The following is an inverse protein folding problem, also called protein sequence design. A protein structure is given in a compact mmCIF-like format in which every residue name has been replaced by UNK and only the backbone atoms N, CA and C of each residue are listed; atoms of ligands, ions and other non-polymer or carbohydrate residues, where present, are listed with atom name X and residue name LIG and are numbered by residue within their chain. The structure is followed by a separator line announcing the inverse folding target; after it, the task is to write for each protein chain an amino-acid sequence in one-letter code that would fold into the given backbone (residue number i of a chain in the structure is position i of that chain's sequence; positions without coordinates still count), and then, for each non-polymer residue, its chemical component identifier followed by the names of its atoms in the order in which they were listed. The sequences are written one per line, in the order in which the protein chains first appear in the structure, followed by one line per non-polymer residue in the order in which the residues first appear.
data_IF_320115414517
#
_entry.id   IF_320115414517
#
_cell.length_a   1.000
_cell.length_b   1.000
_cell.length_c   1.000
_cell.angle_alpha   90.00
_cell.angle_beta   90.00
_cell.angle_gamma   90.00
#
_symmetry.space_group_name_H-M   'P 1'
#
loop_
_entity.id
_entity.type
_entity.pdbx_description
1 polymer ?
#
# COMPACT_ATOMS: atom_id res chain seq x y z
N UNK A 1 1.28 -16.45 -35.36
CA UNK A 1 1.59 -14.89 -35.25
C UNK A 1 2.19 -14.68 -33.76
N UNK A 2 3.20 -14.25 -33.67
CA UNK A 2 4.21 -14.44 -32.05
C UNK A 2 4.34 -13.07 -31.95
N UNK A 3 3.34 -12.29 -31.14
CA UNK A 3 4.01 -11.19 -30.90
C UNK A 3 5.05 -11.11 -29.82
N UNK A 4 6.03 -10.57 -30.64
CA UNK A 4 7.11 -9.90 -29.80
C UNK A 4 6.92 -9.00 -29.11
N UNK A 5 7.06 -8.91 -27.46
CA UNK A 5 6.78 -7.31 -27.51
C UNK A 5 7.92 -6.18 -27.50
N UNK A 6 8.00 -5.37 -27.65
CA UNK A 6 8.69 -3.99 -27.77
C UNK A 6 9.58 -4.31 -26.59
N UNK A 7 11.30 -4.19 -26.98
CA UNK A 7 12.18 -4.19 -25.71
C UNK A 7 11.68 -3.14 -24.90
N UNK A 8 10.91 -2.25 -24.64
CA UNK A 8 10.65 -1.58 -23.84
C UNK A 8 10.23 -1.22 -22.80
N UNK A 9 8.91 -3.02 -22.83
CA UNK A 9 7.88 -3.51 -21.78
C UNK A 9 8.99 -3.88 -20.69
N UNK A 10 9.99 -3.24 -20.55
CA UNK A 10 10.61 -3.84 -18.49
C UNK A 10 9.95 -2.81 -18.25
N UNK A 11 9.10 -3.38 -17.35
CA UNK A 11 7.92 -2.54 -16.58
C UNK A 11 8.60 -3.36 -15.01
N UNK A 12 9.79 -2.02 -14.87
CA UNK A 12 10.47 -2.61 -13.99
C UNK A 12 9.70 -2.83 -12.26
N UNK A 13 9.28 -4.55 -12.03
CA UNK A 13 8.41 -4.79 -11.10
C UNK A 13 9.36 -4.88 -10.09
N UNK A 14 9.30 -4.24 -8.80
CA UNK A 14 9.49 -3.95 -7.78
C UNK A 14 8.55 -4.87 -6.53
N UNK A 15 8.45 -6.42 -6.53
CA UNK A 15 7.63 -6.86 -5.98
C UNK A 15 7.87 -6.68 -4.09
N UNK A 16 6.72 -6.17 -3.36
CA UNK A 16 7.02 -6.73 -2.17
C UNK A 16 6.79 -7.61 -1.29
N UNK A 17 6.38 -8.26 -0.71
CA UNK A 17 6.08 -9.26 0.06
C UNK A 17 5.99 -9.27 1.49
N UNK A 18 4.89 -9.62 1.93
CA UNK A 18 4.59 -9.43 3.64
C UNK A 18 4.21 -10.88 4.29
N UNK A 19 4.09 -10.89 5.41
CA UNK A 19 2.96 -11.61 5.90
C UNK A 19 1.91 -10.81 6.40
N UNK A 20 0.66 -11.12 6.52
CA UNK A 20 -0.64 -10.80 6.94
C UNK A 20 -0.07 -9.29 8.71
N UNK A 21 0.55 -9.87 9.18
CA UNK A 21 0.74 -9.34 10.48
C UNK A 21 1.54 -8.01 10.04
N UNK A 22 2.57 -8.40 9.38
CA UNK A 22 4.02 -7.69 9.09
C UNK A 22 3.36 -6.49 8.10
N UNK A 23 2.32 -6.55 6.89
CA UNK A 23 1.52 -5.68 6.43
C UNK A 23 0.88 -4.70 7.51
N UNK A 24 0.01 -5.86 8.12
CA UNK A 24 -0.57 -4.58 9.47
C UNK A 24 0.37 -3.39 10.12
N UNK A 25 1.32 -4.54 10.61
CA UNK A 25 2.79 -3.30 10.99
C UNK A 25 3.10 -2.44 10.04
N UNK A 26 3.24 -2.52 8.92
CA UNK A 26 4.13 -1.37 8.30
C UNK A 26 3.02 -0.30 7.97
N UNK A 27 1.55 -0.52 7.77
CA UNK A 27 0.62 0.49 7.70
C UNK A 27 0.68 1.42 9.52
N UNK A 28 1.11 1.02 10.37
CA UNK A 28 0.77 1.55 11.58
C UNK A 28 2.53 2.22 12.04
N UNK A 29 3.18 1.75 11.25
CA UNK A 29 4.49 2.47 11.14
C UNK A 29 4.74 3.80 10.47
N UNK A 30 3.78 3.69 9.53
CA UNK A 30 3.72 4.66 8.57
C UNK A 30 4.68 4.11 7.24
N UNK A 31 5.11 2.87 6.78
CA UNK A 31 5.43 2.73 5.75
C UNK A 31 4.66 3.67 4.63
N UNK A 32 5.22 3.91 3.38
CA UNK A 32 4.56 4.81 2.62
C UNK A 32 4.27 3.67 1.55
N UNK A 33 4.98 2.49 1.02
CA UNK A 33 4.36 1.74 0.51
C UNK A 33 3.11 0.99 0.79
N UNK A 34 2.99 0.50 1.66
CA UNK A 34 1.99 0.06 2.27
C UNK A 34 1.01 0.52 2.90
N UNK A 35 0.94 2.29 3.36
CA UNK A 35 -0.02 3.58 3.11
C UNK A 35 -0.97 3.65 1.48
N UNK A 36 0.49 3.24 0.71
CA UNK A 36 0.08 3.60 -0.94
C UNK A 36 -1.10 2.26 -1.64
N UNK A 37 -0.58 1.52 -0.97
CA UNK A 37 -1.12 0.52 -1.71
C UNK A 37 -2.23 -0.11 -1.16
N UNK A 38 -2.98 0.55 0.43
CA UNK A 38 -4.22 0.33 0.84
C UNK A 38 -4.84 1.67 -0.29
N UNK A 39 -4.26 2.70 -0.41
CA UNK A 39 -5.06 4.10 -0.52
C UNK A 39 -5.54 3.91 -2.13
N UNK A 40 -4.32 3.41 -2.98
CA UNK A 40 -4.14 3.44 -4.51
C UNK A 40 -4.39 1.83 -5.02
N UNK A 41 -3.94 1.17 -4.16
CA UNK A 41 -3.25 -0.05 -4.85
C UNK A 41 -5.04 -0.62 -5.67
N UNK A 42 -4.19 -1.60 -6.77
CA UNK A 42 -5.75 -2.36 -7.08
C UNK A 42 -5.88 -4.02 -6.54
N UNK A 43 -6.72 -4.63 -6.31
CA UNK A 43 -6.62 -5.90 -5.53
C UNK A 43 -6.95 -6.65 -6.67
N UNK A 44 -5.33 -7.34 -6.81
CA UNK A 44 -5.98 -8.16 -7.68
C UNK A 44 -6.29 -9.95 -7.31
N UNK A 45 -6.62 -9.63 -6.44
CA UNK A 45 -6.71 -11.14 -5.03
C UNK A 45 -7.02 -10.89 -3.76
N UNK A 46 -7.88 -11.54 -3.44
CA UNK A 46 -7.93 -11.41 -1.69
C UNK A 46 -8.56 -12.44 -1.53
N UNK A 47 -8.26 -12.97 -0.39
CA UNK A 47 -8.68 -14.66 0.20
C UNK A 47 -9.46 -14.24 1.78
N UNK A 48 -9.75 -12.65 1.69
CA UNK A 48 -10.36 -12.40 3.58
C UNK A 48 -9.23 -11.44 3.80
N UNK A 49 -8.31 -11.27 3.47
CA UNK A 49 -7.07 -9.95 4.47
C UNK A 49 -7.40 -8.81 4.70
N UNK A 50 -8.38 -8.19 3.16
CA UNK A 50 -8.03 -7.17 2.82
C UNK A 50 -8.82 -5.94 3.44
N UNK A 51 -10.14 -6.20 3.90
CA UNK A 51 -11.00 -6.00 4.74
C UNK A 51 -10.16 -5.34 6.31
N UNK A 52 -9.31 -6.17 6.53
CA UNK A 52 -8.65 -6.29 7.85
C UNK A 52 -7.20 -4.86 7.96
N UNK A 53 -6.34 -5.04 6.38
CA UNK A 53 -6.02 -3.68 6.13
C UNK A 53 -6.64 -2.63 5.97
N UNK A 54 -7.75 -2.37 5.50
CA UNK A 54 -8.42 -1.53 5.02
C UNK A 54 -8.80 -0.85 6.93
N UNK A 55 -9.35 -1.50 7.68
CA UNK A 55 -9.77 -1.46 8.54
C UNK A 55 -8.65 -1.02 9.60
N UNK A 56 -7.39 -1.91 9.61
CA UNK A 56 -6.07 -0.79 10.52
C UNK A 56 -5.94 0.74 9.49
N UNK A 57 -5.98 0.42 8.29
CA UNK A 57 -5.52 1.60 7.89
C UNK A 57 -6.28 2.97 8.47
N UNK A 58 -7.61 2.58 7.79
CA UNK A 58 -7.83 3.77 8.50
C UNK A 58 -8.18 3.97 10.09
N UNK A 59 -7.83 3.07 10.66
CA UNK A 59 -7.58 3.45 12.16
C UNK A 59 -6.63 3.92 12.30
N UNK A 60 -5.10 3.98 11.56
CA UNK A 60 -3.70 4.53 11.27
C UNK A 60 -3.93 6.14 10.90
N UNK A 61 -5.18 6.43 10.13
CA UNK A 61 -5.63 7.71 9.79
C UNK A 61 -6.18 8.06 11.11
N UNK A 62 -7.01 7.80 11.40
CA UNK A 62 -7.59 8.50 12.11
C UNK A 62 -6.96 8.88 13.57
N UNK A 63 -5.71 8.17 14.14
CA UNK A 63 -4.87 8.03 15.12
C UNK A 63 -4.10 9.18 14.90
N UNK A 64 -3.40 9.37 13.86
CA UNK A 64 -2.17 10.02 13.46
C UNK A 64 -2.61 11.25 12.43
N UNK A 65 -3.89 11.46 12.57
CA UNK A 65 -4.71 12.50 11.54
C UNK A 65 -3.96 12.92 10.17
N UNK A 66 -3.69 11.56 9.63
CA UNK A 66 -2.69 11.52 8.37
C UNK A 66 -3.63 12.01 6.96
N UNK A 67 -2.98 13.26 6.70
CA UNK A 67 -3.79 13.38 5.11
C UNK A 67 -2.95 13.19 4.14
N UNK A 68 -3.38 12.93 3.07
CA UNK A 68 -2.68 12.27 1.83
C UNK A 68 -2.51 14.05 1.24
N UNK A 69 -1.07 14.20 0.85
CA UNK A 69 -0.66 15.34 0.12
C UNK A 69 0.17 14.59 -1.27
N UNK A 70 0.15 16.18 -2.21
CA UNK A 70 0.35 15.56 -3.68
C UNK A 70 2.24 14.48 -3.71
N UNK A 71 2.28 14.27 -2.99
CA UNK A 71 4.25 13.69 -3.12
C UNK A 71 4.06 12.50 -2.22
N UNK A 72 3.49 12.47 -0.79
CA UNK A 72 3.16 11.47 0.19
C UNK A 72 1.54 11.90 0.50
N UNK A 73 2.06 11.44 2.38
CA UNK A 73 1.39 11.42 3.62
C UNK A 73 1.97 12.38 4.31
N UNK A 74 1.61 13.03 5.14
CA UNK A 74 1.37 13.99 6.28
C UNK A 74 0.72 13.47 7.45
N UNK A 75 1.47 13.33 9.02
CA UNK A 75 0.51 13.34 10.23
C UNK A 75 0.60 14.42 10.88
N UNK A 76 -0.19 14.90 11.55
CA UNK A 76 -0.68 15.65 11.96
C UNK A 76 -0.93 15.81 13.47
N UNK A 77 -0.55 14.41 14.11
CA UNK A 77 -0.64 14.29 15.21
C UNK A 77 0.99 13.44 15.54
N UNK A 78 1.72 13.87 16.72
CA UNK A 78 2.51 13.14 16.92
C UNK A 78 2.43 12.02 17.32
N UNK A 79 3.88 11.04 17.06
CA UNK A 79 4.07 9.60 17.40
C UNK A 79 4.51 9.46 18.33
#
# INVERSE_FOLDING_TARGET
MVLNPPEDWRLSLEPRAYSPEKFLNAIWALDLTALDAVEEGVVLYDGGFWKEAQEAFRSTKKEYGLKKIKDGWMALRPF
#
